data_IF_354815431612
#
_entry.id   IF_354815431612
#
_cell.length_a   1.000
_cell.length_b   1.000
_cell.length_c   1.000
_cell.angle_alpha   90.00
_cell.angle_beta   90.00
_cell.angle_gamma   90.00
#
_symmetry.space_group_name_H-M   'P 1'
#
loop_
_entity.id
_entity.type
_entity.pdbx_description
1 polymer ?
#
# COMPACT_ATOMS: atom_id res chain seq x y z
N UNK A 1 -11.62 5.40 -7.91
CA UNK A 1 -10.80 4.52 -9.24
C UNK A 1 -9.78 4.20 -8.64
N UNK A 2 -9.33 2.74 -8.41
CA UNK A 2 -8.21 1.61 -7.88
C UNK A 2 -7.13 1.74 -8.74
N UNK A 3 -6.02 1.81 -8.13
CA UNK A 3 -4.66 1.84 -8.63
C UNK A 3 -3.53 1.62 -7.63
N UNK A 4 -2.43 1.43 -7.80
CA UNK A 4 -1.16 1.35 -7.01
C UNK A 4 -0.48 2.80 -6.88
N UNK A 5 0.52 3.04 -5.93
CA UNK A 5 1.17 4.15 -5.71
C UNK A 5 2.18 3.42 -5.97
N UNK A 6 3.43 3.84 -6.94
CA UNK A 6 5.01 2.93 -6.71
C UNK A 6 5.83 3.17 -5.47
N UNK A 7 5.83 4.11 -5.27
CA UNK A 7 6.50 4.99 -4.11
C UNK A 7 6.22 6.27 -3.08
N UNK A 8 6.22 6.05 -1.71
CA UNK A 8 6.05 7.09 -1.27
C UNK A 8 7.39 7.36 0.25
N UNK A 9 7.52 8.52 0.60
CA UNK A 9 8.27 8.32 1.29
C UNK A 9 7.96 9.91 2.14
N UNK A 10 8.24 9.78 3.66
CA UNK A 10 8.63 10.49 4.38
C UNK A 10 9.47 11.49 4.56
N UNK A 11 9.51 12.88 4.28
CA UNK A 11 10.88 13.86 4.79
C UNK A 11 10.42 14.76 5.25
N UNK A 12 10.96 14.91 6.53
CA UNK A 12 10.62 16.14 7.34
C UNK A 12 9.12 16.60 7.24
N UNK A 13 8.83 15.01 7.79
CA UNK A 13 7.07 15.32 8.41
C UNK A 13 6.00 15.32 7.01
N UNK A 14 7.15 15.48 6.19
CA UNK A 14 5.94 15.48 4.81
C UNK A 14 5.72 14.26 4.01
N UNK A 15 5.20 14.40 3.86
CA UNK A 15 4.55 12.66 2.57
C UNK A 15 5.04 13.29 1.19
N UNK A 16 5.89 12.43 0.56
CA UNK A 16 6.14 12.60 -1.17
C UNK A 16 6.05 11.55 -1.40
N UNK A 17 5.37 11.79 -2.73
CA UNK A 17 4.88 10.72 -3.59
C UNK A 17 5.51 10.60 -5.27
N UNK A 18 5.88 9.26 -5.46
CA UNK A 18 6.97 9.29 -6.62
C UNK A 18 6.22 8.12 -7.19
N UNK A 19 5.93 8.70 -8.69
CA UNK A 19 5.49 8.09 -9.72
C UNK A 19 6.43 7.62 -11.22
N UNK A 20 6.94 5.82 -11.84
CA UNK A 20 7.70 5.71 -11.99
C UNK A 20 6.99 5.84 -13.72
N UNK A 21 7.52 6.18 -14.69
CA UNK A 21 7.66 6.02 -16.31
C UNK A 21 8.72 6.10 -16.91
N UNK A 22 8.63 4.48 -17.42
CA UNK A 22 9.85 4.00 -18.44
C UNK A 22 9.24 4.75 -19.85
N UNK A 23 10.05 5.72 -20.24
CA UNK A 23 9.66 6.45 -22.04
C UNK A 23 9.77 5.61 -22.84
N UNK A 24 10.72 4.28 -22.59
CA UNK A 24 11.01 3.31 -23.78
C UNK A 24 9.62 2.54 -23.52
N UNK A 25 8.85 2.18 -23.02
CA UNK A 25 7.49 1.68 -22.66
C UNK A 25 6.87 2.24 -23.97
N UNK A 26 6.00 1.41 -25.27
CA UNK A 26 5.35 1.41 -26.10
C UNK A 26 4.37 1.42 -25.75
N UNK A 27 3.69 0.92 -24.90
CA UNK A 27 2.45 0.83 -23.96
C UNK A 27 1.77 2.33 -24.27
N UNK A 28 2.54 3.13 -23.43
CA UNK A 28 2.18 4.11 -22.72
C UNK A 28 2.42 5.22 -23.98
N UNK A 29 2.44 4.81 -25.61
CA UNK A 29 2.10 5.95 -26.26
C UNK A 29 0.85 6.53 -26.35
N UNK A 30 0.71 7.70 -27.02
CA UNK A 30 -0.31 8.64 -26.43
C UNK A 30 -1.95 8.63 -26.61
N UNK A 31 -2.07 7.00 -27.42
CA UNK A 31 -3.67 7.09 -27.86
C UNK A 31 -4.03 5.35 -27.28
N UNK A 32 -3.58 5.17 -26.41
CA UNK A 32 -3.13 3.44 -26.04
C UNK A 32 -4.16 3.41 -24.65
N UNK A 33 -4.98 2.92 -24.50
CA UNK A 33 -5.18 3.07 -22.95
C UNK A 33 -4.52 2.48 -21.75
N UNK A 34 -3.13 2.35 -21.81
CA UNK A 34 -2.15 2.48 -21.22
C UNK A 34 -1.82 3.96 -20.43
N UNK A 35 -1.83 4.68 -21.65
CA UNK A 35 -1.51 6.22 -21.19
C UNK A 35 -2.80 6.70 -21.03
N UNK A 36 -4.17 6.38 -20.91
CA UNK A 36 -5.19 7.16 -20.82
C UNK A 36 -5.33 6.55 -18.95
N UNK A 37 -4.79 5.86 -18.75
CA UNK A 37 -5.48 4.92 -17.56
C UNK A 37 -3.91 5.86 -16.80
N UNK A 38 -2.42 5.87 -17.00
CA UNK A 38 -1.29 6.78 -16.20
C UNK A 38 -1.51 8.56 -16.35
N UNK A 39 -2.32 8.85 -17.59
CA UNK A 39 -2.98 10.05 -17.27
C UNK A 39 -3.64 10.71 -16.07
N UNK A 40 -4.89 9.56 -16.18
CA UNK A 40 -5.94 9.30 -15.05
C UNK A 40 -5.25 9.55 -13.97
N UNK A 41 -3.65 8.50 -13.42
CA UNK A 41 -3.42 8.51 -12.48
C UNK A 41 -2.25 9.13 -12.20
N UNK A 42 -1.76 10.02 -12.78
CA UNK A 42 -0.91 11.48 -12.52
C UNK A 42 -1.31 12.34 -12.37
N UNK A 43 -2.57 12.80 -12.83
CA UNK A 43 -3.50 14.12 -12.80
C UNK A 43 -3.92 13.95 -11.38
N UNK A 44 -4.49 12.68 -11.16
CA UNK A 44 -4.76 12.62 -9.45
C UNK A 44 -3.85 12.66 -8.26
N UNK A 45 -2.81 12.33 -8.36
CA UNK A 45 -1.63 12.53 -7.82
C UNK A 45 -0.97 13.48 -7.43
N UNK A 46 -1.18 14.12 -9.04
CA UNK A 46 -0.55 15.83 -8.82
C UNK A 46 -1.80 16.43 -7.73
N UNK A 47 -2.63 16.41 -8.26
CA UNK A 47 -4.11 17.22 -7.49
C UNK A 47 -3.60 16.54 -5.66
N UNK A 48 -3.59 15.42 -5.53
CA UNK A 48 -4.01 15.30 -4.27
C UNK A 48 -2.16 15.36 -3.49
N UNK A 49 -0.75 15.63 -4.00
CA UNK A 49 0.42 15.53 -3.26
C UNK A 49 0.40 16.69 -3.52
N UNK A 50 0.23 17.44 -4.82
CA UNK A 50 0.40 18.92 -5.19
C UNK A 50 2.09 19.10 -5.77
N UNK A 51 2.88 19.96 -4.58
CA UNK A 51 4.13 19.76 -4.59
C UNK A 51 5.48 19.19 -4.24
N UNK A 52 4.52 18.05 -3.35
CA UNK A 52 5.19 16.84 -3.03
C UNK A 52 5.05 15.58 -3.67
N UNK A 53 4.45 16.07 -5.09
CA UNK A 53 4.30 14.70 -6.06
C UNK A 53 5.82 14.81 -6.88
N UNK A 54 6.48 13.88 -7.13
CA UNK A 54 7.66 13.60 -8.08
C UNK A 54 7.32 12.73 -9.49
N UNK A 55 6.73 12.96 -10.61
CA UNK A 55 6.81 11.93 -11.88
C UNK A 55 8.16 11.78 -12.58
N UNK A 56 8.91 10.32 -12.00
CA UNK A 56 10.22 10.20 -12.85
C UNK A 56 9.75 9.84 -13.88
N UNK A 57 10.51 10.44 -15.49
CA UNK A 57 10.14 9.99 -16.20
C UNK A 57 11.85 9.46 -16.39
N UNK A 58 11.91 7.98 -17.02
CA UNK A 58 13.45 7.51 -17.04
C UNK A 58 13.45 6.80 -18.68
N UNK A 59 14.62 6.84 -19.60
CA UNK A 59 15.31 5.82 -20.43
C UNK A 59 16.38 5.43 -19.93
N UNK A 60 17.00 3.83 -19.21
CA UNK A 60 18.27 3.61 -18.85
C UNK A 60 19.30 3.62 -20.17
N UNK A 61 18.48 3.14 -21.44
CA UNK A 61 19.40 2.97 -22.06
C UNK A 61 20.13 3.89 -22.78
N UNK A 62 18.92 4.83 -23.15
CA UNK A 62 19.41 6.85 -23.53
C UNK A 62 20.07 6.98 -22.25
N UNK A 63 20.21 7.15 -21.43
CA UNK A 63 20.42 7.92 -20.27
C UNK A 63 19.70 8.76 -19.74
N UNK A 64 17.99 9.14 -20.21
CA UNK A 64 17.26 10.17 -19.77
C UNK A 64 16.39 10.05 -18.42
N UNK A 65 16.49 10.63 -17.52
CA UNK A 65 15.60 11.36 -16.69
C UNK A 65 15.23 12.65 -16.33
N UNK A 66 14.13 12.57 -15.94
CA UNK A 66 13.67 13.72 -15.96
C UNK A 66 12.55 13.44 -14.64
N UNK A 67 12.52 15.05 -14.03
CA UNK A 67 12.27 15.06 -13.05
C UNK A 67 10.76 16.10 -13.03
N UNK A 68 9.83 15.99 -12.36
CA UNK A 68 8.65 16.62 -12.26
C UNK A 68 7.92 17.23 -13.38
N UNK A 69 6.68 17.96 -13.38
CA UNK A 69 5.99 18.27 -14.49
C UNK A 69 7.27 19.64 -15.10
N UNK A 70 8.02 19.90 -14.69
CA UNK A 70 9.10 21.00 -15.54
C UNK A 70 9.76 20.59 -16.23
N UNK A 71 9.96 18.86 -16.05
CA UNK A 71 10.65 18.17 -16.75
C UNK A 71 11.82 18.52 -16.75
N UNK A 72 12.24 18.36 -15.22
CA UNK A 72 14.31 18.75 -15.30
C UNK A 72 14.66 17.65 -15.69
N UNK A 73 15.33 17.78 -16.61
CA UNK A 73 16.41 16.88 -16.97
C UNK A 73 18.01 16.55 -16.55
N UNK A 74 18.11 15.46 -16.04
CA UNK A 74 19.38 15.01 -15.12
C UNK A 74 20.24 13.70 -16.24
N UNK A 75 21.61 13.67 -16.10
CA UNK A 75 21.73 12.57 -16.54
C UNK A 75 21.95 11.35 -14.98
N UNK A 76 22.39 10.21 -15.17
CA UNK A 76 22.77 9.19 -14.42
C UNK A 76 23.02 9.37 -13.14
N UNK A 77 23.94 10.29 -13.65
CA UNK A 77 25.02 10.48 -12.00
C UNK A 77 24.05 11.95 -11.16
N UNK A 78 23.84 12.74 -11.85
CA UNK A 78 23.01 13.83 -11.30
C UNK A 78 21.63 13.21 -10.60
N UNK A 79 21.08 12.55 -11.44
CA UNK A 79 19.57 11.48 -11.13
C UNK A 79 19.85 10.91 -9.88
N UNK A 80 21.35 10.27 -9.43
CA UNK A 80 21.79 9.68 -8.49
C UNK A 80 22.08 10.22 -6.87
N UNK A 81 22.81 11.39 -7.48
CA UNK A 81 23.45 12.04 -6.06
C UNK A 81 21.83 12.79 -5.66
N UNK A 82 20.65 13.40 -6.31
CA UNK A 82 19.51 14.11 -6.11
C UNK A 82 18.66 13.67 -5.43
N UNK A 83 19.08 12.02 -6.37
CA UNK A 83 17.65 10.47 -5.37
C UNK A 83 18.38 9.70 -4.34
N UNK A 84 19.22 10.04 -3.69
CA UNK A 84 19.93 9.69 -2.91
C UNK A 84 19.95 10.65 -1.54
N UNK A 85 20.22 11.49 -2.00
CA UNK A 85 19.96 12.84 -1.20
C UNK A 85 18.57 12.70 -0.44
N UNK A 86 17.63 12.61 -1.38
CA UNK A 86 15.82 12.47 -0.94
C UNK A 86 15.76 11.37 -0.42
N UNK A 87 16.48 9.96 -0.65
CA UNK A 87 16.20 8.97 0.43
C UNK A 87 16.11 8.95 1.47
N UNK A 88 17.61 9.92 1.97
CA UNK A 88 18.83 9.80 3.12
C UNK A 88 18.30 10.95 3.76
N UNK A 89 17.27 12.36 3.45
CA UNK A 89 16.54 13.59 3.70
C UNK A 89 16.18 12.82 5.08
N UNK A 90 16.89 12.66 6.65
CA UNK A 90 15.59 13.64 7.31
C UNK A 90 14.37 12.55 7.94
N UNK A 91 14.93 11.04 7.82
CA UNK A 91 14.04 9.76 8.56
C UNK A 91 14.00 10.05 9.79
N UNK A 92 12.93 10.49 10.53
CA UNK A 92 12.46 10.60 11.89
C UNK A 92 12.87 9.03 12.31
N UNK A 93 13.01 7.63 11.69
CA UNK A 93 13.36 6.76 11.81
C UNK A 93 14.96 6.08 11.79
N UNK A 94 15.91 7.14 11.46
CA UNK A 94 17.11 6.91 11.27
C UNK A 94 17.78 6.49 12.71
N UNK A 95 17.00 6.37 13.70
CA UNK A 95 17.21 5.69 15.12
C UNK A 95 16.96 4.13 14.80
N UNK A 96 16.01 4.34 14.02
CA UNK A 96 15.59 2.28 13.90
C UNK A 96 16.87 1.80 12.85
N UNK A 97 17.76 0.80 13.34
CA UNK A 97 18.47 0.03 13.15
C UNK A 97 17.60 -1.10 12.56
N UNK A 98 16.00 -1.18 11.99
CA UNK A 98 15.79 -2.18 11.18
C UNK A 98 15.17 -1.94 9.69
N UNK A 99 15.69 -0.75 8.98
CA UNK A 99 15.25 -0.64 7.62
C UNK A 99 15.91 -1.79 6.65
N UNK A 100 15.35 -2.78 5.87
CA UNK A 100 15.36 -3.32 5.14
C UNK A 100 16.64 -3.43 4.27
N UNK A 101 17.44 -3.83 3.99
CA UNK A 101 18.39 -2.87 2.59
C UNK A 101 17.17 -3.31 1.33
N UNK A 102 18.08 -2.38 0.27
CA UNK A 102 16.70 -2.51 -0.93
C UNK A 102 16.90 -3.92 -1.13
N UNK A 103 18.19 -4.64 -1.30
CA UNK A 103 17.96 -6.27 -2.02
C UNK A 103 17.52 -7.22 -1.32
N UNK A 104 16.54 -7.47 -0.55
CA UNK A 104 15.44 -8.01 0.13
C UNK A 104 14.09 -7.30 -0.46
N UNK A 105 13.96 -6.46 -0.81
CA UNK A 105 12.98 -6.43 -1.64
C UNK A 105 12.96 -7.64 -3.12
N UNK A 106 11.86 -8.00 -3.19
CA UNK A 106 11.40 -9.53 -4.09
C UNK A 106 12.32 -9.32 -5.47
N UNK A 107 12.87 -10.18 -6.13
CA UNK A 107 13.03 -9.85 -7.60
C UNK A 107 11.74 -9.92 -8.45
N UNK A 108 10.81 -9.75 -7.85
CA UNK A 108 9.56 -9.40 -8.39
C UNK A 108 8.79 -8.56 -8.76
N UNK A 109 8.73 -8.10 -9.97
CA UNK A 109 8.38 -6.77 -10.27
C UNK A 109 6.69 -6.59 -9.92
N UNK A 110 6.54 -6.50 -9.15
CA UNK A 110 5.41 -6.31 -8.43
C UNK A 110 4.52 -7.56 -7.88
N UNK A 111 3.07 -7.19 -7.27
CA UNK A 111 2.62 -8.00 -6.71
C UNK A 111 1.69 -9.03 -7.72
N UNK A 112 1.95 -10.21 -8.27
CA UNK A 112 1.03 -11.11 -9.61
C UNK A 112 -0.28 -10.96 -8.71
N UNK A 113 -1.08 -10.74 -7.28
CA UNK A 113 -2.07 -10.80 -6.71
C UNK A 113 -2.76 -9.61 -7.47
N UNK A 114 -2.40 -8.58 -6.96
CA UNK A 114 -2.76 -7.48 -7.04
C UNK A 114 -2.92 -6.52 -8.72
N UNK A 115 -1.59 -7.16 -9.46
CA UNK A 115 -2.18 -6.86 -11.03
C UNK A 115 -3.07 -7.59 -11.13
N UNK A 116 -3.56 -9.13 -11.26
CA UNK A 116 -4.45 -9.69 -11.29
C UNK A 116 -5.90 -9.59 -10.62
N UNK A 117 -6.25 -8.52 -9.49
CA UNK A 117 -6.89 -7.95 -9.45
C UNK A 117 -7.26 -6.71 -10.58
N UNK A 118 -6.60 -5.81 -10.47
CA UNK A 118 -6.36 -4.81 -11.28
C UNK A 118 -7.37 -5.05 -12.63
N UNK A 119 -6.48 -6.29 -13.23
CA UNK A 119 -7.16 -6.62 -14.86
C UNK A 119 -8.46 -7.51 -14.76
N UNK A 120 -8.83 -8.22 -13.35
CA UNK A 120 -10.35 -8.11 -13.43
C UNK A 120 -11.14 -7.17 -13.27
N UNK A 121 -11.06 -5.85 -12.33
CA UNK A 121 -11.82 -4.85 -12.40
C UNK A 121 -11.89 -4.38 -13.56
N UNK A 122 -10.66 -4.06 -14.36
CA UNK A 122 -10.83 -3.01 -15.66
C UNK A 122 -11.46 -3.64 -16.61
N UNK A 123 -10.83 -5.00 -16.84
CA UNK A 123 -11.67 -5.71 -18.04
C UNK A 123 -13.41 -5.85 -18.17
N UNK A 124 -13.90 -5.21 -17.49
CA UNK A 124 -15.52 -4.48 -17.73
C UNK A 124 -15.71 -2.99 -17.86
N UNK A 125 -14.55 -2.27 -17.64
CA UNK A 125 -14.97 -0.95 -18.24
C UNK A 125 -14.61 -0.65 -19.27
N UNK A 126 -15.06 -0.13 -20.18
CA UNK A 126 -15.08 0.30 -21.36
C UNK A 126 -13.78 1.31 -21.94
N UNK A 127 -13.64 1.92 -21.44
CA UNK A 127 -12.40 3.16 -21.06
C UNK A 127 -10.90 2.21 -21.08
N UNK A 128 -10.93 1.53 -20.03
CA UNK A 128 -9.41 1.08 -19.41
C UNK A 128 -9.59 -0.45 -19.70
N UNK A 129 -10.44 -1.27 -20.31
CA UNK A 129 -10.71 -2.94 -20.77
C UNK A 129 -9.19 -3.51 -21.11
N UNK A 130 -8.39 -2.54 -21.73
CA UNK A 130 -6.82 -3.28 -22.08
C UNK A 130 -5.77 -2.77 -21.49
N UNK A 131 -6.28 -1.99 -20.75
CA UNK A 131 -4.79 -1.57 -19.60
C UNK A 131 -3.97 -3.19 -19.46
N UNK A 132 -2.66 -3.26 -19.41
CA UNK A 132 -2.07 -4.23 -19.30
C UNK A 132 -1.05 -3.77 -17.71
N UNK A 133 -1.68 -4.63 -16.66
CA UNK A 133 -1.25 -4.18 -15.48
C UNK A 133 0.04 -5.47 -15.27
N UNK A 134 0.18 -6.28 -15.55
CA UNK A 134 1.02 -7.26 -15.80
C UNK A 134 2.74 -6.81 -15.93
N UNK A 135 2.84 -5.85 -16.34
CA UNK A 135 4.02 -5.28 -17.11
C UNK A 135 4.23 -3.80 -16.19
N UNK A 136 3.51 -3.67 -15.13
CA UNK A 136 3.44 -2.31 -15.24
C UNK A 136 4.82 -2.16 -14.35
N UNK A 137 5.40 -0.53 -14.81
CA UNK A 137 6.49 -0.44 -14.41
C UNK A 137 6.23 0.68 -13.07
N UNK A 138 6.68 -0.29 -11.85
CA UNK A 138 6.66 0.23 -10.54
C UNK A 138 8.14 1.12 -9.88
N UNK A 139 8.99 1.32 -11.18
CA UNK A 139 10.09 1.53 -10.80
C UNK A 139 11.45 1.17 -9.64
N UNK A 140 10.87 -0.06 -9.75
CA UNK A 140 11.88 -0.93 -8.55
C UNK A 140 13.10 -1.19 -8.90
N UNK A 141 13.10 -1.52 -10.63
CA UNK A 141 14.78 -1.84 -10.98
C UNK A 141 15.59 -0.54 -11.05
N UNK A 142 14.93 0.76 -11.40
CA UNK A 142 15.56 1.85 -11.71
C UNK A 142 15.79 1.96 -9.89
N UNK A 143 15.00 2.40 -8.76
CA UNK A 143 15.32 2.67 -7.78
C UNK A 143 16.85 1.58 -6.88
N UNK A 144 16.15 -0.41 -7.51
CA UNK A 144 17.53 -0.76 -7.31
C UNK A 144 18.80 -0.64 -7.94
N UNK A 145 19.13 0.00 -8.90
CA UNK A 145 19.82 0.56 -9.78
C UNK A 145 20.84 1.43 -9.07
N UNK A 146 19.91 2.70 -8.74
CA UNK A 146 20.17 3.86 -7.99
C UNK A 146 21.01 3.76 -6.84
N UNK A 147 19.93 3.15 -5.83
CA UNK A 147 20.37 3.27 -4.08
C UNK A 147 21.48 2.36 -3.94
N UNK A 148 21.71 0.97 -5.21
CA UNK A 148 23.18 0.14 -4.87
C UNK A 148 23.39 0.06 -3.64
N UNK A 149 22.76 -0.60 -2.52
CA UNK A 149 23.67 -0.61 -1.15
C UNK A 149 22.87 -0.14 -0.23
N UNK A 150 22.48 1.20 -0.68
CA UNK A 150 21.85 2.11 0.05
C UNK A 150 20.68 1.65 1.09
N UNK A 151 20.70 1.83 2.25
CA UNK A 151 18.83 1.56 2.68
C UNK A 151 17.73 2.32 1.74
N UNK A 152 16.82 1.59 1.86
CA UNK A 152 15.81 2.37 1.57
C UNK A 152 14.58 3.10 2.65
N UNK A 153 13.88 3.90 2.94
CA UNK A 153 12.62 4.71 3.56
C UNK A 153 11.50 4.55 2.43
N UNK A 154 11.53 4.34 1.35
CA UNK A 154 10.24 4.37 0.37
C UNK A 154 9.41 2.79 0.91
N UNK A 155 8.12 3.61 0.95
CA UNK A 155 7.28 2.38 0.73
C UNK A 155 5.96 2.44 -0.06
N UNK A 156 5.09 1.68 -0.62
CA UNK A 156 4.23 1.49 -1.90
C UNK A 156 3.05 1.27 -0.99
N UNK A 157 1.82 1.60 -2.16
CA UNK A 157 0.48 1.30 -1.52
C UNK A 157 0.05 0.42 -2.58
N UNK A 158 -0.44 -0.84 -2.48
CA UNK A 158 -0.75 -1.83 -3.31
C UNK A 158 -2.23 -1.52 -4.00
N UNK A 159 -3.24 -1.08 -3.64
CA UNK A 159 -3.74 0.09 -3.72
C UNK A 159 -4.46 0.73 -3.46
N UNK A 160 -4.75 1.81 -4.06
CA UNK A 160 -5.32 3.10 -3.62
C UNK A 160 -6.92 3.95 -4.41
N UNK A 161 -7.21 4.25 -3.94
CA UNK A 161 -8.89 4.21 -4.27
C UNK A 161 -9.00 6.25 -4.19
N UNK A 162 -8.92 6.66 -5.39
CA UNK A 162 -8.82 7.90 -5.61
C UNK A 162 -10.41 8.76 -5.43
N UNK A 163 -11.63 8.47 -5.07
CA UNK A 163 -12.66 9.05 -4.52
C UNK A 163 -12.79 9.75 -3.10
N UNK A 164 -12.20 8.56 -2.32
CA UNK A 164 -12.47 8.85 -0.89
C UNK A 164 -11.06 8.74 0.32
N UNK A 165 -9.91 8.46 -0.97
CA UNK A 165 -8.78 8.78 -0.34
C UNK A 165 -8.23 7.42 0.70
N UNK A 166 -9.11 5.63 -0.45
CA UNK A 166 -8.65 4.88 0.62
C UNK A 166 -7.46 3.68 0.22
N UNK A 167 -6.90 3.50 1.22
CA UNK A 167 -5.41 2.85 1.16
C UNK A 167 -5.90 1.47 1.49
N UNK A 168 -5.08 0.58 0.66
CA UNK A 168 -5.50 -0.90 0.72
C UNK A 168 -4.02 -1.61 0.75
N UNK A 169 -3.57 -2.22 1.69
CA UNK A 169 -2.58 -3.10 2.02
C UNK A 169 -2.86 -4.89 1.79
N UNK A 170 -1.97 -5.44 1.04
CA UNK A 170 -2.40 -6.80 0.91
C UNK A 170 -1.03 -7.41 1.12
N UNK A 171 -1.72 -8.06 2.47
CA UNK A 171 -0.83 -8.97 3.25
C UNK A 171 -0.74 -10.41 3.04
N UNK A 172 -0.14 -10.87 2.11
CA UNK A 172 0.46 -12.34 2.08
C UNK A 172 0.34 -13.28 3.33
N UNK A 173 -0.17 -14.24 3.64
CA UNK A 173 -0.01 -15.30 4.60
C UNK A 173 0.39 -16.16 3.90
N UNK A 174 1.89 -16.21 4.16
CA UNK A 174 2.75 -17.86 3.99
C UNK A 174 2.78 -18.50 5.36
N UNK A 175 2.36 -18.47 6.66
CA UNK A 175 2.19 -19.07 7.98
C UNK A 175 1.39 -20.40 8.00
N UNK A 176 1.31 -21.42 7.56
CA UNK A 176 0.70 -22.32 7.81
C UNK A 176 -0.04 -22.53 9.42
N UNK A 177 0.19 -22.05 10.52
CA UNK A 177 -0.17 -21.46 11.84
C UNK A 177 -1.58 -20.41 12.00
N UNK A 178 -1.27 -19.80 11.16
CA UNK A 178 -3.11 -18.77 11.01
C UNK A 178 -3.60 -19.28 9.95
N UNK A 179 -4.44 -18.80 9.95
CA UNK A 179 -5.37 -18.51 9.00
C UNK A 179 -5.38 -17.30 8.78
N UNK A 180 -6.18 -16.70 7.06
CA UNK A 180 -6.44 -15.53 6.75
C UNK A 180 -7.41 -14.78 7.90
N UNK A 181 -8.09 -14.92 8.44
CA UNK A 181 -9.37 -14.53 9.49
C UNK A 181 -8.19 -14.47 10.57
N UNK A 182 -7.42 -14.98 11.41
CA UNK A 182 -6.51 -15.28 12.36
C UNK A 182 -5.12 -14.04 12.60
N UNK A 183 -4.73 -14.09 11.44
CA UNK A 183 -3.69 -13.45 11.18
C UNK A 183 -3.81 -12.01 11.37
N UNK A 184 -3.00 -10.97 11.56
CA UNK A 184 -3.15 -9.65 12.50
C UNK A 184 -1.55 -8.97 12.27
N UNK A 185 -1.69 -7.63 12.09
CA UNK A 185 -0.59 -7.05 12.12
C UNK A 185 0.29 -6.78 13.77
N UNK A 186 -0.55 -7.01 14.93
CA UNK A 186 -0.28 -7.16 16.45
C UNK A 186 0.37 -8.63 16.35
N UNK A 187 0.65 -9.54 15.46
CA UNK A 187 1.28 -10.85 15.75
C UNK A 187 2.12 -10.62 15.40
N UNK A 188 2.71 -9.33 14.52
CA UNK A 188 3.92 -9.46 13.53
C UNK A 188 4.69 -8.24 14.08
N UNK A 189 5.00 -7.70 15.10
CA UNK A 189 5.61 -6.61 15.94
C UNK A 189 6.98 -6.57 15.06
N UNK A 190 7.79 -6.75 14.59
CA UNK A 190 8.90 -6.65 13.62
C UNK A 190 8.96 -5.79 12.26
N UNK A 191 7.13 -5.70 11.55
CA UNK A 191 7.13 -5.21 10.80
C UNK A 191 5.89 -3.70 10.97
N UNK A 192 6.17 -3.10 12.01
CA UNK A 192 5.80 -2.45 12.88
C UNK A 192 5.98 -1.25 12.26
N UNK A 193 6.89 -0.81 11.54
CA UNK A 193 7.36 0.44 11.19
C UNK A 193 6.32 0.31 9.85
N UNK A 194 6.43 -0.77 8.74
CA UNK A 194 5.25 -0.16 7.37
C UNK A 194 4.15 -0.01 7.97
N UNK A 195 3.58 -0.64 8.42
CA UNK A 195 2.12 -0.17 9.17
C UNK A 195 1.95 1.02 9.58
N UNK A 196 2.90 1.44 10.54
CA UNK A 196 3.15 3.42 10.89
C UNK A 196 3.01 3.97 10.07
N UNK A 197 3.87 3.96 8.51
CA UNK A 197 4.26 4.36 7.96
C UNK A 197 2.98 4.64 6.75
N UNK A 198 2.02 3.29 6.59
CA UNK A 198 0.79 3.35 6.10
C UNK A 198 -0.15 4.14 6.96
N UNK A 199 0.06 3.88 8.19
CA UNK A 199 -1.15 4.78 8.88
C UNK A 199 -0.95 6.50 8.99
N UNK A 200 0.31 6.27 9.05
CA UNK A 200 0.66 8.22 9.10
C UNK A 200 0.22 8.47 7.47
N UNK A 201 0.19 7.79 6.84
CA UNK A 201 0.58 8.52 4.81
C UNK A 201 -1.27 8.81 4.89
N UNK A 202 -1.91 7.67 4.99
CA UNK A 202 -3.55 7.19 4.76
C UNK A 202 -4.38 8.49 6.08
N UNK A 203 -3.63 9.26 6.99
CA UNK A 203 -3.81 9.97 8.01
C UNK A 203 -3.68 11.48 7.49
N UNK A 204 -2.47 11.84 6.72
CA UNK A 204 -2.27 12.86 6.10
C UNK A 204 -3.45 13.42 4.63
N UNK A 205 -3.75 12.15 4.28
CA UNK A 205 -4.36 12.39 2.41
C UNK A 205 -6.16 11.70 2.81
N UNK A 206 -6.25 11.79 4.18
CA UNK A 206 -7.43 11.84 4.54
C UNK A 206 -8.55 12.74 4.11
N UNK A 207 -9.41 12.55 3.38
CA UNK A 207 -10.29 13.47 3.19
C UNK A 207 -11.32 14.18 4.70
N UNK A 208 -12.37 12.68 5.20
CA UNK A 208 -13.04 13.21 6.55
C UNK A 208 -12.77 12.51 7.29
N UNK A 209 -12.00 11.36 6.97
CA UNK A 209 -11.85 9.93 7.87
C UNK A 209 -10.59 8.95 7.96
N UNK A 210 -10.06 8.48 8.15
CA UNK A 210 -8.45 7.71 7.98
C UNK A 210 -9.37 6.37 7.19
N UNK A 211 -8.85 6.66 6.21
CA UNK A 211 -9.49 5.03 5.58
C UNK A 211 -8.62 4.10 4.75
N UNK A 212 -7.53 3.12 6.19
CA UNK A 212 -6.51 1.86 5.69
C UNK A 212 -7.12 0.82 6.24
N UNK A 213 -6.82 0.11 4.88
CA UNK A 213 -7.10 -1.27 5.07
C UNK A 213 -6.08 -1.96 4.85
N UNK A 214 -6.39 -3.31 5.25
CA UNK A 214 -4.75 -4.45 5.47
C UNK A 214 -6.09 -5.60 4.80
N UNK A 215 -5.60 -6.04 3.96
CA UNK A 215 -6.28 -7.57 3.52
C UNK A 215 -5.12 -8.52 3.71
N UNK A 216 -5.72 -9.49 4.40
CA UNK A 216 -5.31 -10.88 4.78
C UNK A 216 -5.26 -11.82 3.50
N UNK A 217 -4.81 -12.58 2.81
CA UNK A 217 -4.99 -13.34 1.82
C UNK A 217 -3.80 -14.63 1.78
N UNK A 218 -4.44 -15.62 0.91
CA UNK A 218 -3.58 -16.43 0.28
C UNK A 218 -3.73 -16.87 -1.07
N UNK A 219 -2.66 -18.02 -1.47
CA UNK A 219 -2.40 -18.48 -2.99
C UNK A 219 -4.05 -19.81 -2.80
N UNK A 220 -4.94 -20.19 -1.60
CA UNK A 220 -5.96 -20.69 -1.77
C UNK A 220 -7.45 -19.74 -1.92
N UNK A 221 -7.93 -20.24 -3.49
CA UNK A 221 -9.27 -19.08 -3.49
C UNK A 221 -9.89 -19.42 -2.72
N UNK A 222 -9.94 -20.39 -2.11
CA UNK A 222 -11.00 -21.31 -1.30
C UNK A 222 -11.26 -20.65 0.35
N UNK A 223 -9.70 -20.16 0.66
CA UNK A 223 -9.86 -19.67 2.00
C UNK A 223 -10.38 -18.09 1.99
N UNK A 224 -11.42 -17.92 3.02
CA UNK A 224 -11.92 -16.66 3.82
C UNK A 224 -10.96 -15.37 3.26
N UNK A 225 -11.31 -14.46 2.90
CA UNK A 225 -10.33 -12.81 2.82
C UNK A 225 -10.59 -12.09 4.52
N UNK A 226 -9.89 -11.54 4.75
CA UNK A 226 -9.95 -11.17 5.69
C UNK A 226 -9.49 -9.50 5.47
N UNK A 227 -10.50 -8.32 5.50
CA UNK A 227 -10.51 -6.88 5.70
C UNK A 227 -10.53 -6.46 6.93
N UNK A 228 -9.45 -5.80 7.09
CA UNK A 228 -9.32 -5.39 8.30
C UNK A 228 -9.25 -3.29 7.63
N UNK A 229 -10.36 -3.06 8.76
CA UNK A 229 -10.65 -1.61 8.38
C UNK A 229 -9.73 -0.98 9.94
N UNK A 230 -8.67 -0.14 10.00
CA UNK A 230 -8.27 0.24 10.69
C UNK A 230 -8.75 1.48 11.33
N UNK A 231 -9.42 1.87 12.83
CA UNK A 231 -9.66 3.03 13.32
C UNK A 231 -8.37 3.70 14.34
N UNK A 232 -8.30 3.05 15.07
CA UNK A 232 -6.74 3.68 15.52
C UNK A 232 -5.66 3.01 15.50
N UNK A 233 -4.38 3.67 16.06
CA UNK A 233 -2.94 3.46 15.78
C UNK A 233 -2.84 3.92 16.81
N UNK A 234 -1.67 3.32 17.77
CA UNK A 234 -0.92 3.80 18.68
C UNK A 234 0.65 4.53 17.86
N UNK A 235 0.78 5.50 18.27
CA UNK A 235 2.35 6.19 17.33
C UNK A 235 2.73 6.28 18.31
N UNK A 236 2.86 6.08 19.60
CA UNK A 236 4.01 6.35 20.60
C UNK A 236 4.96 5.26 21.04
N UNK A 237 6.53 5.44 19.92
CA UNK A 237 7.56 4.54 19.69
C UNK A 237 8.41 4.19 20.81
N UNK A 238 8.10 5.10 22.22
CA UNK A 238 8.74 5.27 23.46
C UNK A 238 8.13 4.21 24.19
N UNK A 239 6.54 3.58 24.13
CA UNK A 239 6.07 2.80 24.96
C UNK A 239 6.80 1.32 24.91
N UNK A 240 7.04 0.42 23.89
CA UNK A 240 7.29 -1.05 23.36
C UNK A 240 5.53 -1.17 23.55
N UNK A 241 4.70 -0.55 23.20
CA UNK A 241 3.42 -0.80 23.14
C UNK A 241 2.66 -1.03 22.12
N UNK A 242 3.03 -0.67 20.83
CA UNK A 242 2.96 -0.25 19.44
C UNK A 242 2.50 -0.79 17.89
N UNK A 243 1.12 -0.90 17.91
CA UNK A 243 0.26 -1.72 17.28
C UNK A 243 -0.84 -0.71 16.67
N UNK A 244 -1.89 -1.73 16.29
CA UNK A 244 -3.39 -1.20 15.91
C UNK A 244 -4.00 -1.48 17.39
N UNK A 245 -4.94 -0.80 18.03
CA UNK A 245 -5.12 -0.13 18.79
C UNK A 245 -7.39 -0.40 19.05
N UNK A 246 -7.60 -0.06 17.76
CA UNK A 246 -8.77 -0.12 17.71
C UNK A 246 -8.78 -0.75 15.56
N UNK A 247 -10.12 -1.89 15.71
CA UNK A 247 -9.88 -2.16 14.45
C UNK A 247 -11.86 -3.06 14.48
N UNK A 248 -11.95 -3.27 12.63
CA UNK A 248 -12.93 -4.05 12.49
C UNK A 248 -12.36 -4.66 11.12
N UNK A 249 -12.43 -6.25 11.77
CA UNK A 249 -11.93 -7.48 10.77
C UNK A 249 -13.96 -7.50 9.99
N UNK A 250 -13.52 -7.42 8.60
CA UNK A 250 -14.82 -8.17 7.68
C UNK A 250 -13.80 -9.53 7.26
N UNK A 251 -15.35 -10.37 7.21
CA UNK A 251 -14.84 -12.11 6.35
C UNK A 251 -15.49 -12.05 5.08
N UNK A 252 -14.85 -12.08 4.15
CA UNK A 252 -15.32 -12.76 3.29
C UNK A 252 -15.33 -13.91 3.05
N UNK A 253 -16.27 -14.61 2.36
CA UNK A 253 -15.99 -16.14 2.17
C UNK A 253 -15.37 -16.84 0.72
N UNK A 254 -14.04 -15.42 0.51
CA UNK A 254 -12.93 -16.28 -0.43
C UNK A 254 -12.82 -15.03 -1.61
N UNK A 255 -12.50 -15.15 -2.34
CA UNK A 255 -11.92 -14.18 -3.65
C UNK A 255 -12.97 -13.84 -4.38
N UNK A 256 -14.05 -14.52 -5.17
CA UNK A 256 -14.59 -13.66 -5.69
C UNK A 256 -16.01 -12.77 -5.23
N UNK A 257 -16.02 -12.90 -3.95
CA UNK A 257 -16.78 -12.24 -2.81
C UNK A 257 -16.11 -10.74 -2.98
N UNK A 258 -15.04 -11.28 -2.34
CA UNK A 258 -13.78 -9.81 -2.13
C UNK A 258 -13.48 -8.51 -3.53
N UNK A 259 -13.19 -9.68 -4.43
CA UNK A 259 -13.28 -8.93 -6.20
C UNK A 259 -14.57 -8.33 -6.40
N UNK A 260 -16.03 -8.90 -6.16
CA UNK A 260 -17.13 -8.31 -5.87
C UNK A 260 -17.01 -6.52 -5.33
N UNK A 261 -16.85 -7.08 -4.02
CA UNK A 261 -16.64 -5.48 -3.27
C UNK A 261 -15.30 -4.83 -3.89
N UNK A 262 -14.52 -5.06 -4.23
CA UNK A 262 -13.32 -4.16 -5.07
C UNK A 262 -13.67 -3.45 -6.39
N UNK A 263 -14.65 -4.49 -7.14
CA UNK A 263 -15.64 -3.93 -7.86
C UNK A 263 -16.49 -2.36 -7.65
N UNK A 264 -16.89 -2.79 -6.90
CA UNK A 264 -18.38 -1.96 -6.11
C UNK A 264 -17.42 -0.62 -5.60
N UNK A 265 -16.20 -0.52 -5.14
CA UNK A 265 -15.30 -0.05 -4.66
C UNK A 265 -14.61 0.91 -5.93
N UNK A 266 -14.11 0.57 -6.61
CA UNK A 266 -13.65 1.70 -8.07
C UNK A 266 -14.86 2.19 -8.56
N UNK A 267 -16.20 2.31 -8.88
CA UNK A 267 -17.57 2.48 -9.22
C UNK A 267 -17.95 3.49 -7.87
N UNK A 268 -17.95 3.45 -7.09
CA UNK A 268 -18.73 4.41 -5.81
C UNK A 268 -18.53 3.53 -4.07
N UNK A 269 -17.12 3.95 -4.24
CA UNK A 269 -16.26 4.09 -2.57
C UNK A 269 -17.47 3.75 -1.75
N UNK A 270 -18.24 4.96 -1.70
CA UNK A 270 -19.62 5.44 -0.47
C UNK A 270 -20.07 4.21 -0.24
N UNK A 271 -20.81 4.24 -1.40
CA UNK A 271 -21.37 2.89 -1.30
C UNK A 271 -21.05 1.89 -0.87
N UNK A 272 -19.85 1.10 -1.36
CA UNK A 272 -18.97 -0.21 -1.10
C UNK A 272 -18.63 -0.13 0.45
N UNK A 273 -18.09 0.84 1.00
CA UNK A 273 -18.15 1.07 2.59
C UNK A 273 -19.17 0.97 2.96
N UNK A 274 -20.64 1.62 2.99
CA UNK A 274 -21.66 0.92 3.48
C UNK A 274 -22.50 -0.48 3.54
N UNK A 275 -21.92 -1.23 2.47
CA UNK A 275 -21.74 -2.74 1.89
C UNK A 275 -21.28 -3.31 2.91
N UNK A 276 -20.26 -2.96 4.09
CA UNK A 276 -19.19 -3.85 4.70
C UNK A 276 -20.25 -3.89 5.46
N UNK A 277 -21.13 -3.14 6.05
CA UNK A 277 -21.67 -3.20 7.13
C UNK A 277 -22.74 -4.87 7.27
N UNK A 278 -22.72 -5.29 6.14
CA UNK A 278 -23.68 -6.54 5.85
C UNK A 278 -22.58 -7.58 5.94
N UNK A 279 -21.40 -7.71 5.97
CA UNK A 279 -20.10 -8.53 6.42
C UNK A 279 -20.50 -8.70 7.66
N UNK A 280 -20.37 -10.75 7.61
CA UNK A 280 -19.65 -11.00 8.93
C UNK A 280 -18.53 -9.98 9.34
N UNK A 281 -18.22 -9.68 10.51
CA UNK A 281 -17.81 -8.56 11.31
C UNK A 281 -16.97 -8.64 12.45
N UNK A 282 -15.99 -8.70 13.10
CA UNK A 282 -15.07 -8.71 14.45
C UNK A 282 -14.60 -7.66 14.56
N UNK A 283 -14.89 -6.97 16.02
CA UNK A 283 -14.86 -5.41 16.03
C UNK A 283 -14.20 -5.36 17.21
N UNK A 284 -12.71 -5.24 17.59
CA UNK A 284 -12.00 -5.08 18.34
C UNK A 284 -11.38 -3.39 18.58
N UNK A 285 -12.08 -3.15 19.11
CA UNK A 285 -11.83 -2.13 20.11
C UNK A 285 -10.66 -1.56 20.97
N UNK A 286 -10.82 -0.81 21.53
CA UNK A 286 -9.43 -0.42 22.97
C UNK A 286 -9.30 -1.58 24.18
N UNK A 287 -10.99 -1.87 24.27
CA UNK A 287 -11.47 -2.52 25.25
C UNK A 287 -10.48 -4.38 24.97
N UNK A 288 -10.97 -4.63 23.62
CA UNK A 288 -10.34 -5.98 22.98
C UNK A 288 -8.81 -6.06 22.97
N UNK A 289 -8.16 -4.67 22.93
CA UNK A 289 -6.69 -4.73 23.03
C UNK A 289 -6.33 -4.46 24.71
N UNK A 290 -6.99 -4.34 25.20
CA UNK A 290 -6.53 -3.98 26.49
C UNK A 290 -5.69 -4.74 27.49
N UNK A 291 -4.66 -4.57 27.83
CA UNK A 291 -3.17 -5.61 27.98
C UNK A 291 -2.47 -5.89 27.17
N UNK A 292 -2.72 -5.85 25.99
CA UNK A 292 -1.62 -6.09 24.74
C UNK A 292 -0.35 -6.02 24.79
N UNK A 293 -0.24 -4.49 25.70
CA UNK A 293 1.18 -4.23 25.83
C UNK A 293 2.32 -3.97 25.15
N UNK A 294 3.10 -5.06 24.95
CA UNK A 294 4.54 -5.52 24.40
C UNK A 294 4.20 -6.27 23.62
N UNK A 295 2.99 -7.00 23.03
CA UNK A 295 2.51 -8.18 22.18
C UNK A 295 3.91 -9.41 22.33
N UNK A 296 4.17 -9.58 24.25
CA UNK A 296 4.81 -10.75 24.62
C UNK A 296 4.53 -11.17 25.78
N UNK A 297 3.91 -10.66 26.36
CA UNK A 297 3.22 -10.76 27.38
C UNK A 297 2.52 -12.19 27.90
N UNK A 298 2.11 -12.73 28.79
CA UNK A 298 0.86 -13.98 28.99
C UNK A 298 -0.47 -13.24 28.16
N UNK A 299 -0.63 -11.81 28.90
CA UNK A 299 -1.87 -10.94 27.93
C UNK A 299 -2.12 -10.84 26.83
N UNK A 300 -0.78 -10.54 26.56
CA UNK A 300 -0.57 -10.55 24.70
C UNK A 300 -0.46 -11.66 24.09
N UNK A 301 -0.27 -13.13 24.62
CA UNK A 301 -0.77 -14.03 24.44
C UNK A 301 -1.88 -14.50 23.94
N UNK A 302 -2.89 -14.10 25.10
CA UNK A 302 -4.21 -14.77 25.09
C UNK A 302 -4.80 -13.69 24.06
N UNK A 303 -4.79 -12.46 23.94
CA UNK A 303 -5.33 -11.94 22.97
C UNK A 303 -5.43 -12.45 21.93
N UNK A 304 -4.51 -12.67 21.68
CA UNK A 304 -3.58 -13.16 19.79
C UNK A 304 -4.70 -14.30 20.00
N UNK A 305 -4.78 -15.32 21.08
CA UNK A 305 -5.71 -16.15 20.47
C UNK A 305 -7.18 -16.10 20.56
N UNK A 306 -7.44 -14.69 20.69
CA UNK A 306 -8.88 -14.44 20.52
C UNK A 306 -9.05 -13.41 19.23
N UNK A 307 -8.65 -13.33 18.81
CA UNK A 307 -8.49 -12.80 17.52
C UNK A 307 -8.98 -13.73 15.93
N UNK A 308 -10.26 -12.95 15.66
CA UNK A 308 -10.46 -13.85 14.20
C UNK A 308 -11.87 -15.28 14.95
N UNK A 309 -11.84 -14.75 15.90
CA UNK A 309 -12.47 -15.80 16.60
C UNK A 309 -14.21 -15.65 16.92
N UNK A 310 -14.47 -14.15 16.93
CA UNK A 310 -15.75 -13.64 17.54
C UNK A 310 -16.47 -12.90 16.13
N UNK A 311 -16.02 -13.46 14.89
CA UNK A 311 -17.22 -12.99 13.88
C UNK A 311 -18.35 -13.07 14.41
N UNK A 312 -19.13 -12.13 14.04
CA UNK A 312 -20.98 -11.63 14.34
C UNK A 312 -21.46 -11.72 13.31
N UNK A 313 -22.76 -12.80 12.71
CA UNK A 313 -23.35 -12.65 11.68
C UNK A 313 -24.84 -11.59 12.23
N UNK A 314 -24.53 -10.85 11.40
CA UNK A 314 -26.46 -10.00 11.23
C UNK A 314 -26.25 -9.20 12.93
#
# INVERSE_FOLDING_TARGET
MLFPIDRLQFIDNTLIAYEFIDISDKRLNKDGNNHKFMRFKINYLSETFKDNFYLIQYNIDEDIYCIGKQHIKMNKDEFKEWFIEKNNCSNICASSLNSKPLGSATSNLGDPYVQKILQEIYKEKNEFKNVDFFNDDNGLILAQNILNGENTYGFDFDLFESSENIVIEFLKRDSSFTTNLTAHPNRYLQNYHKFLSLWNAANLIKKEETNLFLVNYSDDPKEAINLIKVLEFNKEASSGKVGIISDISYQFSGYFEFLNWLKKLNNNAQEALITLENFPKEIRNNDFWKGFGDGKSSSAKEIKKRIGKNYQKY
#
